data_IF_893389370803
#
_entry.id   IF_893389370803
#
_cell.length_a   1.000
_cell.length_b   1.000
_cell.length_c   1.000
_cell.angle_alpha   90.00
_cell.angle_beta   90.00
_cell.angle_gamma   90.00
#
_symmetry.space_group_name_H-M   'P 1'
#
loop_
_entity.id
_entity.type
_entity.pdbx_description
1 polymer ?
#
# COMPACT_ATOMS: atom_id res chain seq x y z
N UNK A 1 -24.85 -12.58 -6.50
CA UNK A 1 -22.70 -11.99 -6.17
C UNK A 1 -22.24 -12.66 -5.06
N UNK A 2 -21.13 -13.70 -5.60
CA UNK A 2 -20.78 -14.83 -4.61
C UNK A 2 -20.24 -13.77 -3.36
N UNK A 3 -19.59 -14.33 -1.93
CA UNK A 3 -19.09 -13.53 -0.83
C UNK A 3 -17.84 -13.73 -1.45
N UNK A 4 -17.36 -14.58 -1.96
CA UNK A 4 -15.91 -14.73 -1.84
C UNK A 4 -15.52 -13.50 -3.04
N UNK A 5 -16.28 -13.30 -4.22
CA UNK A 5 -16.10 -12.03 -5.25
C UNK A 5 -15.88 -10.79 -4.57
N UNK A 6 -16.86 -10.44 -3.06
CA UNK A 6 -16.99 -9.42 -2.39
C UNK A 6 -16.11 -9.62 -1.35
N UNK A 7 -15.37 -10.57 -1.08
CA UNK A 7 -14.40 -10.39 -0.05
C UNK A 7 -12.67 -9.93 -0.56
N UNK A 8 -12.56 -10.21 -2.26
CA UNK A 8 -11.27 -10.04 -2.97
C UNK A 8 -11.81 -8.53 -3.30
N UNK A 9 -13.04 -7.99 -3.62
CA UNK A 9 -12.89 -6.17 -3.82
C UNK A 9 -13.00 -5.70 -2.49
N UNK A 10 -13.57 -6.20 -1.18
CA UNK A 10 -13.57 -5.20 0.35
C UNK A 10 -11.79 -5.03 0.63
N UNK A 11 -11.59 -6.45 0.13
CA UNK A 11 -9.86 -6.42 0.41
C UNK A 11 -9.13 -4.92 -0.42
N UNK A 12 -9.60 -4.97 -2.08
CA UNK A 12 -9.06 -3.69 -2.55
C UNK A 12 -9.76 -2.06 -1.58
N UNK A 13 -10.62 -2.00 -1.77
CA UNK A 13 -11.41 -1.25 -0.93
C UNK A 13 -10.77 -0.84 0.43
N UNK A 14 -10.58 -1.47 1.31
CA UNK A 14 -10.07 -1.59 2.48
C UNK A 14 -8.65 -0.79 2.89
N UNK A 15 -7.99 -1.82 1.73
CA UNK A 15 -6.17 -1.21 1.63
C UNK A 15 -6.00 -0.15 0.93
N UNK A 16 -7.08 -0.21 0.11
CA UNK A 16 -7.05 1.74 -0.51
C UNK A 16 -7.51 2.62 0.48
N UNK A 17 -8.65 2.59 0.78
CA UNK A 17 -9.19 3.67 1.88
C UNK A 17 -7.80 3.70 3.25
N UNK A 18 -7.24 2.75 3.75
CA UNK A 18 -6.01 2.87 4.57
C UNK A 18 -4.96 3.60 4.22
N UNK A 19 -4.50 3.27 2.94
CA UNK A 19 -3.17 3.76 2.54
C UNK A 19 -3.75 5.03 2.00
N UNK A 20 -4.87 5.58 1.25
CA UNK A 20 -5.20 7.46 1.01
C UNK A 20 -5.61 7.80 2.02
N UNK A 21 -6.03 7.87 3.50
CA UNK A 21 -5.97 8.21 4.61
C UNK A 21 -4.98 8.17 5.37
N UNK A 22 -3.59 7.11 5.04
CA UNK A 22 -2.53 7.18 5.77
C UNK A 22 -1.98 8.35 5.04
N UNK A 23 -1.60 8.45 3.47
CA UNK A 23 -1.00 9.17 2.93
C UNK A 23 -1.63 10.45 2.99
N UNK A 24 -2.99 10.84 3.50
CA UNK A 24 -3.45 12.26 3.74
C UNK A 24 -3.38 12.86 5.06
N UNK A 25 -2.63 11.55 5.65
CA UNK A 25 -2.54 12.55 7.48
C UNK A 25 -1.29 12.78 7.49
N UNK A 26 -0.11 12.09 6.22
CA UNK A 26 1.31 12.63 6.19
C UNK A 26 1.11 14.21 6.03
N UNK A 27 0.20 14.92 5.75
CA UNK A 27 0.19 16.52 5.39
C UNK A 27 -0.44 17.07 6.42
N UNK A 28 -0.83 16.51 7.70
CA UNK A 28 -1.01 17.37 8.40
C UNK A 28 -0.06 17.66 9.40
N UNK A 29 0.45 18.43 10.12
CA UNK A 29 1.53 18.95 10.79
C UNK A 29 1.31 18.52 12.06
N UNK A 30 0.09 18.22 12.39
CA UNK A 30 -0.03 18.06 14.21
C UNK A 30 0.36 16.46 14.02
N UNK A 31 0.30 16.24 13.29
CA UNK A 31 0.30 14.40 12.83
C UNK A 31 1.44 14.00 12.62
N UNK A 32 2.65 14.80 12.15
CA UNK A 32 3.65 14.11 11.74
C UNK A 32 4.75 15.04 12.49
N UNK A 33 5.85 14.14 13.64
CA UNK A 33 6.52 15.10 14.23
C UNK A 33 7.87 14.71 13.89
N UNK A 34 8.53 15.69 13.85
CA UNK A 34 10.26 15.66 13.83
C UNK A 34 11.21 14.58 14.56
N UNK A 35 12.43 13.95 13.68
CA UNK A 35 12.72 13.26 14.05
C UNK A 35 13.30 13.85 15.82
N UNK A 36 13.77 12.78 17.27
CA UNK A 36 13.74 12.68 18.23
C UNK A 36 15.69 13.85 17.90
N UNK A 37 15.53 14.73 18.89
CA UNK A 37 17.35 15.51 18.69
C UNK A 37 17.93 14.66 18.53
N UNK A 38 19.26 14.61 17.73
CA UNK A 38 20.22 13.32 17.10
C UNK A 38 19.76 12.36 16.37
N UNK A 39 18.80 12.07 16.17
CA UNK A 39 18.47 11.09 15.10
C UNK A 39 19.30 11.42 13.86
N UNK A 40 19.80 10.86 13.23
CA UNK A 40 20.43 10.97 11.81
C UNK A 40 19.40 10.59 10.86
N UNK A 41 18.96 11.89 10.42
CA UNK A 41 17.93 11.75 8.86
C UNK A 41 19.41 10.43 8.15
N UNK A 42 19.12 9.35 7.91
CA UNK A 42 19.97 8.61 7.14
C UNK A 42 20.55 8.95 5.95
N UNK A 43 20.55 9.97 5.00
CA UNK A 43 20.49 10.79 3.95
C UNK A 43 21.65 11.74 4.05
N UNK A 44 22.36 12.56 3.38
CA UNK A 44 23.20 13.27 3.32
C UNK A 44 22.20 15.23 3.32
N UNK A 45 22.29 16.17 3.90
CA UNK A 45 21.06 16.83 4.03
C UNK A 45 21.10 18.09 2.84
N UNK A 46 21.41 17.20 1.63
CA UNK A 46 21.09 18.63 0.65
C UNK A 46 19.41 18.71 0.60
N UNK A 47 19.01 19.46 0.18
CA UNK A 47 17.17 19.65 0.20
C UNK A 47 17.21 19.00 -1.14
N UNK A 48 16.67 17.76 -1.16
CA UNK A 48 16.62 16.94 -2.29
C UNK A 48 15.19 16.37 -1.82
N UNK A 49 14.48 15.24 -2.85
CA UNK A 49 12.94 14.82 -2.85
C UNK A 49 13.25 14.12 -1.22
N UNK A 50 13.87 13.43 -0.34
CA UNK A 50 13.86 12.58 0.29
C UNK A 50 13.41 13.58 1.79
N UNK A 51 14.05 14.60 2.06
CA UNK A 51 14.03 15.64 2.90
C UNK A 51 13.00 16.53 2.66
N UNK A 52 12.18 16.50 1.85
CA UNK A 52 11.11 17.31 2.04
C UNK A 52 9.70 17.00 2.50
N UNK A 53 9.24 17.32 3.49
CA UNK A 53 8.00 16.93 4.48
C UNK A 53 8.76 15.83 5.43
N UNK A 54 10.40 15.39 5.46
CA UNK A 54 10.34 14.27 6.52
C UNK A 54 9.84 14.23 7.62
N UNK A 55 9.62 13.27 8.45
CA UNK A 55 9.04 13.04 9.55
C UNK A 55 8.82 11.90 10.22
N UNK A 56 8.20 11.97 11.50
CA UNK A 56 7.36 10.54 11.61
C UNK A 56 5.76 10.36 11.99
N UNK A 57 5.07 9.98 10.92
CA UNK A 57 3.37 9.94 10.86
C UNK A 57 3.26 9.08 12.42
N UNK A 58 2.69 10.02 13.11
CA UNK A 58 1.94 9.12 14.38
C UNK A 58 3.45 9.05 15.65
N UNK A 59 4.05 9.56 15.15
CA UNK A 59 5.86 9.19 15.83
C UNK A 59 5.87 8.05 15.94
N UNK A 60 5.84 7.24 14.58
CA UNK A 60 6.10 5.74 14.51
C UNK A 60 6.17 5.29 13.14
N UNK A 61 6.04 5.72 12.13
CA UNK A 61 5.81 5.95 10.30
C UNK A 61 6.99 6.68 9.92
N UNK A 62 7.90 6.32 9.81
CA UNK A 62 9.11 7.51 8.90
C UNK A 62 7.93 7.70 7.60
N UNK A 63 8.05 9.02 7.52
CA UNK A 63 7.38 9.35 6.22
C UNK A 63 8.13 10.99 5.29
N UNK A 64 7.64 11.20 4.49
CA UNK A 64 8.31 12.39 3.27
C UNK A 64 6.84 13.18 2.51
N UNK A 65 7.47 13.60 2.05
CA UNK A 65 6.00 14.50 1.02
C UNK A 65 5.83 13.30 -0.17
N UNK A 66 7.02 13.01 -0.90
CA UNK A 66 6.79 11.83 -1.65
C UNK A 66 6.39 10.25 -0.97
N UNK A 67 6.44 9.91 -0.49
CA UNK A 67 5.71 8.88 0.33
C UNK A 67 4.15 8.94 0.53
N UNK A 68 3.81 10.32 0.86
CA UNK A 68 2.73 10.42 1.49
C UNK A 68 1.89 10.42 0.14
N UNK A 69 2.25 11.51 -1.45
CA UNK A 69 1.63 11.41 -2.47
C UNK A 69 1.51 9.75 -3.08
N UNK A 70 2.69 9.06 -2.75
CA UNK A 70 2.26 7.47 -2.97
C UNK A 70 1.52 6.69 -2.55
N UNK A 71 1.30 7.06 -1.14
CA UNK A 71 -0.02 6.35 -0.50
C UNK A 71 -1.34 6.48 -1.30
N UNK A 72 -1.58 7.65 -1.08
CA UNK A 72 -2.31 8.16 -2.14
C UNK A 72 -2.90 7.62 -3.23
N UNK A 73 -1.99 8.10 -3.74
CA UNK A 73 -2.07 7.16 -5.49
C UNK A 73 -2.63 6.02 -5.24
N UNK A 74 -1.81 4.97 -4.57
CA UNK A 74 -2.00 3.69 -4.20
C UNK A 74 -3.25 3.62 -4.18
N UNK A 75 -3.51 4.39 -3.09
CA UNK A 75 -4.95 4.19 -1.90
C UNK A 75 -6.31 4.33 -3.25
N UNK A 76 -6.02 5.49 -3.92
CA UNK A 76 -7.04 6.02 -5.05
C UNK A 76 -7.03 4.50 -5.72
N UNK A 77 -6.13 4.19 -6.36
CA UNK A 77 -6.33 2.74 -7.84
C UNK A 77 -6.69 1.30 -6.73
N UNK A 78 -6.45 1.35 -5.70
CA UNK A 78 -7.48 0.67 -4.69
C UNK A 78 -9.09 0.69 -4.79
N UNK A 79 -9.11 1.81 -4.47
CA UNK A 79 -10.54 2.54 -4.44
C UNK A 79 -11.55 2.34 -5.47
N UNK A 80 -11.10 2.63 -6.75
CA UNK A 80 -11.51 2.76 -8.03
C UNK A 80 -11.38 0.67 -8.34
N UNK A 81 -10.28 -0.07 -8.17
CA UNK A 81 -10.54 -0.92 -8.28
C UNK A 81 -11.55 -1.72 -7.48
N UNK A 82 -12.30 -1.33 -6.24
CA UNK A 82 -12.99 -1.81 -5.62
C UNK A 82 -14.59 -2.13 -6.93
N UNK A 83 -14.37 -1.25 -8.04
CA UNK A 83 -15.77 -1.45 -8.77
C UNK A 83 -16.13 -2.52 -9.46
N UNK A 84 -14.76 -3.75 -9.72
CA UNK A 84 -14.79 -4.36 -10.88
C UNK A 84 -14.29 -6.18 -9.92
N UNK A 85 -14.82 -6.63 -9.99
CA UNK A 85 -14.19 -7.72 -9.72
C UNK A 85 -12.59 -8.19 -10.08
N UNK A 86 -12.22 -8.45 -11.73
CA UNK A 86 -10.89 -8.35 -12.32
C UNK A 86 -10.35 -6.97 -11.64
N UNK A 87 -10.49 -6.10 -11.63
CA UNK A 87 -9.82 -4.70 -11.05
C UNK A 87 -9.24 -5.22 -9.76
N UNK A 88 -10.05 -5.51 -8.81
CA UNK A 88 -9.77 -5.93 -7.38
C UNK A 88 -8.72 -6.75 -7.45
N UNK A 89 -8.62 -7.76 -8.16
CA UNK A 89 -8.02 -9.07 -8.03
C UNK A 89 -6.35 -8.89 -8.47
N UNK A 90 -6.42 -7.68 -9.57
CA UNK A 90 -5.42 -6.86 -10.48
C UNK A 90 -4.75 -6.07 -9.54
N UNK A 91 -5.36 -5.27 -8.57
CA UNK A 91 -4.94 -4.65 -7.63
C UNK A 91 -4.10 -5.51 -6.52
N UNK A 92 -5.16 -6.43 -5.94
CA UNK A 92 -4.16 -6.95 -4.27
C UNK A 92 -3.16 -7.70 -4.90
N UNK A 93 -3.37 -8.65 -6.19
CA UNK A 93 -1.77 -8.92 -7.17
C UNK A 93 -0.81 -7.91 -6.69
N UNK A 94 -0.93 -7.20 -7.72
CA UNK A 94 0.22 -6.11 -7.87
C UNK A 94 0.50 -5.68 -6.96
N UNK A 95 -0.29 -5.22 -6.10
CA UNK A 95 0.01 -4.83 -4.63
C UNK A 95 0.66 -5.67 -3.97
N UNK A 96 -0.01 -6.65 -3.91
CA UNK A 96 1.36 -7.89 -2.87
C UNK A 96 2.71 -7.74 -3.28
N UNK A 97 2.62 -8.33 -4.59
CA UNK A 97 4.17 -8.58 -5.05
C UNK A 97 4.91 -7.08 -4.81
N UNK A 98 4.18 -5.72 -5.35
CA UNK A 98 5.43 -4.33 -4.98
C UNK A 98 5.66 -4.59 -3.44
N UNK A 99 4.55 -4.53 -2.70
CA UNK A 99 4.84 -4.05 -1.39
C UNK A 99 5.17 -5.37 -0.61
N UNK A 100 5.37 -6.59 -0.77
CA UNK A 100 6.52 -7.71 -0.31
C UNK A 100 7.49 -6.95 -0.65
N UNK A 101 7.96 -6.62 -1.74
CA UNK A 101 9.17 -6.19 -2.51
C UNK A 101 9.83 -5.00 -1.28
N UNK A 102 8.93 -4.29 -1.58
CA UNK A 102 9.51 -2.91 -0.49
C UNK A 102 9.40 -3.24 0.87
N UNK A 103 8.88 -4.19 1.84
CA UNK A 103 9.42 -4.55 2.81
C UNK A 103 10.45 -5.25 2.79
N UNK A 104 10.91 -6.31 1.77
CA UNK A 104 12.40 -6.77 1.60
C UNK A 104 13.40 -5.66 1.95
N UNK A 105 12.66 -4.71 0.81
CA UNK A 105 13.58 -3.54 0.73
C UNK A 105 14.01 -2.93 1.68
N UNK A 106 13.23 -2.47 2.60
CA UNK A 106 12.92 -1.78 3.95
C UNK A 106 13.95 -2.00 5.19
N UNK A 107 14.01 -3.79 4.94
CA UNK A 107 15.03 -4.68 5.47
C UNK A 107 16.88 -4.00 5.26
N UNK A 108 16.87 -3.82 3.93
CA UNK A 108 18.72 -3.32 3.52
C UNK A 108 18.72 -1.78 3.59
N UNK A 109 20.17 -2.24 4.50
CA UNK A 109 20.23 -0.78 4.26
C UNK A 109 20.74 0.01 2.78
N UNK A 110 21.43 -0.27 2.39
CA UNK A 110 21.48 0.20 0.82
C UNK A 110 20.32 0.47 0.25
N UNK A 111 18.76 -0.13 0.18
CA UNK A 111 17.97 0.58 -0.21
C UNK A 111 16.42 0.66 0.51
N UNK A 112 17.16 0.63 2.12
CA UNK A 112 15.64 1.52 3.00
C UNK A 112 15.04 2.78 2.35
N UNK A 113 15.76 3.89 1.59
CA UNK A 113 15.05 4.38 1.56
C UNK A 113 15.07 4.91 0.24
N UNK A 114 15.16 4.19 -0.77
CA UNK A 114 14.37 3.68 -1.98
C UNK A 114 15.05 4.48 -3.06
N UNK A 115 16.68 4.11 -2.35
CA UNK A 115 17.54 5.05 -3.36
C UNK A 115 17.65 6.50 -2.85
N UNK A 116 17.29 7.39 -2.05
CA UNK A 116 17.02 8.86 -1.58
C UNK A 116 15.76 8.91 -2.06
N UNK A 117 14.60 8.23 -2.17
CA UNK A 117 13.84 8.89 -2.24
C UNK A 117 12.46 8.87 -1.40
N UNK A 118 12.45 7.91 -0.82
CA UNK A 118 11.32 7.63 0.16
C UNK A 118 11.19 6.55 1.38
N UNK A 119 11.37 6.55 2.49
CA UNK A 119 11.68 6.30 3.95
C UNK A 119 10.74 4.96 3.70
N UNK A 120 11.28 3.33 3.92
CA UNK A 120 10.42 2.41 3.67
C UNK A 120 11.09 1.56 4.68
N UNK A 121 11.99 2.04 5.73
CA UNK A 121 12.38 1.47 7.09
C UNK A 121 11.63 1.41 8.17
N UNK A 122 11.89 0.94 9.53
CA UNK A 122 11.43 0.91 10.57
C UNK A 122 9.71 0.30 10.10
N UNK A 123 8.83 1.05 11.16
CA UNK A 123 7.77 0.49 11.18
C UNK A 123 6.89 0.04 9.83
N UNK A 124 7.30 1.02 8.93
CA UNK A 124 6.75 0.51 7.53
C UNK A 124 7.44 -0.35 7.07
N UNK A 125 8.30 -1.04 7.24
CA UNK A 125 8.35 -2.89 6.98
C UNK A 125 6.95 -3.53 7.01
N UNK A 126 6.83 -3.28 8.41
CA UNK A 126 5.85 -4.69 9.47
C UNK A 126 4.83 -4.02 8.64
N UNK A 127 4.29 -3.09 8.32
CA UNK A 127 3.28 -2.12 7.71
C UNK A 127 2.92 -2.86 6.60
N UNK A 128 4.06 -2.77 5.64
CA UNK A 128 4.34 -3.13 4.02
C UNK A 128 4.16 -4.51 3.88
N UNK A 129 4.95 -5.06 4.74
CA UNK A 129 4.72 -7.11 4.90
C UNK A 129 3.57 -7.36 5.12
N UNK A 130 2.70 -6.80 6.14
CA UNK A 130 1.39 -7.05 6.58
C UNK A 130 0.46 -7.01 5.16
N UNK A 131 0.21 -5.74 4.99
CA UNK A 131 -0.62 -5.24 3.87
C UNK A 131 -0.16 -6.49 2.75
N UNK A 132 0.68 -6.41 2.34
CA UNK A 132 1.12 -7.57 1.11
C UNK A 132 0.61 -8.93 1.45
N UNK A 133 0.81 -9.46 2.63
CA UNK A 133 0.17 -10.76 2.93
C UNK A 133 -1.22 -10.97 2.92
N UNK A 134 -1.86 -9.62 3.73
CA UNK A 134 -3.71 -10.02 3.17
C UNK A 134 -3.89 -9.87 1.87
N UNK A 135 -3.57 -8.86 0.91
CA UNK A 135 -3.31 -8.82 -0.37
C UNK A 135 -2.83 -9.96 -1.43
N UNK A 136 -1.92 -10.48 -0.76
CA UNK A 136 -1.60 -11.91 -1.40
C UNK A 136 -2.70 -13.18 -1.73
N UNK A 137 -3.39 -13.43 -0.30
CA UNK A 137 -3.95 -14.23 -0.01
C UNK A 137 -5.25 -13.68 -1.15
N UNK A 138 -6.05 -12.53 -0.76
CA UNK A 138 -7.13 -12.30 -2.15
C UNK A 138 -6.93 -12.37 -3.18
N UNK A 139 -5.64 -12.19 -3.71
CA UNK A 139 -5.24 -11.73 -5.09
C UNK A 139 -4.81 -13.33 -5.73
N UNK A 140 -4.21 -14.26 -4.80
CA UNK A 140 -3.64 -15.47 -5.11
C UNK A 140 -4.43 -17.01 -4.59
N UNK A 141 -4.85 -17.04 -3.86
CA UNK A 141 -5.14 -17.89 -2.99
C UNK A 141 -6.65 -17.74 -2.77
N UNK A 142 -7.41 -16.94 -2.61
CA UNK A 142 -8.48 -17.19 -2.73
C UNK A 142 -9.73 -17.53 -3.99
N UNK A 143 -10.33 -18.56 -4.22
CA UNK A 143 -10.68 -18.80 -5.44
C UNK A 143 -11.98 -17.51 -6.07
N UNK A 144 -11.86 -17.50 -7.40
CA UNK A 144 -12.78 -16.84 -7.88
C UNK A 144 -13.82 -17.66 -8.76
N UNK A 145 -15.27 -17.56 -8.32
CA UNK A 145 -16.41 -18.67 -8.93
C UNK A 145 -16.89 -18.01 -9.78
N UNK A 146 -16.83 -18.37 -11.19
CA UNK A 146 -17.38 -18.05 -12.19
C UNK A 146 -18.56 -18.61 -12.29
N UNK A 147 -19.73 -17.80 -12.46
CA UNK A 147 -21.03 -18.48 -12.41
C UNK A 147 -21.53 -19.20 -13.43
N UNK A 148 -22.06 -20.39 -13.12
CA UNK A 148 -22.05 -21.43 -14.31
C UNK A 148 -22.95 -20.99 -15.30
N UNK A 149 -22.31 -21.12 -16.36
CA UNK A 149 -23.08 -20.62 -17.96
C UNK A 149 -24.74 -21.69 -17.55
N UNK A 150 -25.45 -20.92 -17.65
CA UNK A 150 -26.99 -21.30 -18.15
C UNK A 150 -27.12 -21.78 -19.47
N UNK A 151 -26.59 -23.42 -19.50
CA UNK A 151 -26.94 -23.63 -20.95
C UNK A 151 -28.51 -23.30 -21.68
N UNK A 152 -28.27 -22.52 -22.41
CA UNK A 152 -29.38 -21.68 -22.96
C UNK A 152 -30.07 -23.22 -24.30
N UNK A 153 -29.99 -24.73 -24.06
CA UNK A 153 -30.17 -25.37 -24.65
C UNK A 153 -31.50 -25.13 -25.71
N UNK A 154 -31.69 -24.78 -27.29
CA UNK A 154 -32.77 -24.67 -27.90
C UNK A 154 -33.20 -25.77 -27.07
N UNK A 155 -34.80 -25.83 -26.98
CA UNK A 155 -35.67 -26.94 -26.98
C UNK A 155 -36.21 -27.20 -28.47
N UNK A 156 -35.94 -27.83 -29.03
CA UNK A 156 -36.03 -28.49 -30.51
C UNK A 156 -37.63 -28.97 -30.27
#
# INVERSE_FOLDING_TARGET
>A
MNRENMAQRYCALIIGILFAVIGLAGFVPGLVSLPPTGGAIPVDTSPDIYSAGFGYLFGLFPTNLLHNIVRIVVGSVGIVAYTSLGGARLYNRGFAIAYALIAIMGLLPVAQTTFGLMPIFGNNVWFNALTAIVAGYFGFVQPTQTMPQMNTSPRS
#
